data_IF_161511786574
#
_entry.id   IF_161511786574
#
_cell.length_a   1.000
_cell.length_b   1.000
_cell.length_c   1.000
_cell.angle_alpha   90.00
_cell.angle_beta   90.00
_cell.angle_gamma   90.00
#
_symmetry.space_group_name_H-M   'P 1'
#
loop_
_entity.id
_entity.type
_entity.pdbx_description
1 polymer ?
#
# COMPACT_ATOMS: atom_id res chain seq x y z
N UNK A 1 -14.66 -2.48 10.79
CA UNK A 1 -15.42 -1.20 10.57
C UNK A 1 -15.69 -0.90 9.16
N UNK A 2 -17.23 0.06 8.80
CA UNK A 2 -17.30 0.64 7.59
C UNK A 2 -17.36 1.85 8.00
N UNK A 3 -16.67 2.68 7.17
CA UNK A 3 -16.34 4.37 7.25
C UNK A 3 -17.74 4.94 6.11
N UNK A 4 -18.24 5.95 6.83
CA UNK A 4 -19.77 6.26 6.24
C UNK A 4 -19.73 7.12 5.95
N UNK A 5 -19.86 7.76 4.69
CA UNK A 5 -20.24 8.95 4.13
C UNK A 5 -21.52 9.46 3.34
N UNK A 6 -22.31 10.49 3.74
CA UNK A 6 -23.61 10.48 3.70
C UNK A 6 -23.87 12.12 2.74
N UNK A 7 -24.72 12.18 1.78
CA UNK A 7 -25.25 12.97 1.20
C UNK A 7 -26.77 13.29 1.45
N UNK A 8 -26.93 14.65 1.94
CA UNK A 8 -28.27 14.78 2.13
C UNK A 8 -28.67 16.01 2.07
N UNK A 9 -29.21 16.60 1.55
CA UNK A 9 -29.75 18.12 1.34
C UNK A 9 -28.61 18.88 1.09
N UNK A 10 -27.93 18.90 0.01
CA UNK A 10 -26.59 19.91 -0.25
C UNK A 10 -25.67 19.52 0.71
N UNK A 11 -25.60 18.88 1.67
CA UNK A 11 -24.76 18.42 3.45
C UNK A 11 -24.16 17.21 2.98
N UNK A 12 -22.57 16.83 2.98
CA UNK A 12 -22.02 15.71 3.10
C UNK A 12 -22.05 16.13 4.88
N UNK A 13 -22.03 14.67 5.44
CA UNK A 13 -22.02 14.08 6.29
C UNK A 13 -20.66 13.11 6.52
N UNK A 14 -19.64 12.91 7.25
CA UNK A 14 -18.79 12.00 7.15
C UNK A 14 -18.46 11.88 8.58
N UNK A 15 -18.78 10.15 9.14
CA UNK A 15 -18.39 9.51 10.73
C UNK A 15 -17.30 10.35 11.00
N UNK A 16 -17.20 10.87 12.54
CA UNK A 16 -16.11 11.69 12.97
C UNK A 16 -14.89 10.89 13.61
N UNK A 17 -14.18 10.64 12.46
CA UNK A 17 -12.72 9.40 12.45
C UNK A 17 -11.62 10.49 11.91
N UNK A 18 -10.10 9.81 12.36
CA UNK A 18 -8.94 10.71 11.33
C UNK A 18 -9.19 11.15 10.12
N UNK A 19 -10.37 10.20 9.13
CA UNK A 19 -10.56 10.37 7.83
C UNK A 19 -11.10 11.47 7.37
N UNK A 20 -11.71 11.89 8.31
CA UNK A 20 -13.28 13.38 8.04
C UNK A 20 -12.47 14.49 7.04
N UNK A 21 -11.12 15.08 7.65
CA UNK A 21 -10.47 16.26 7.47
C UNK A 21 -9.86 15.61 5.59
N UNK A 22 -9.56 14.49 5.13
CA UNK A 22 -9.15 14.54 4.30
C UNK A 22 -9.63 13.82 3.17
N UNK A 23 -11.04 13.46 3.41
CA UNK A 23 -12.12 12.36 2.79
C UNK A 23 -13.32 13.10 2.30
N UNK A 24 -13.83 13.31 1.35
CA UNK A 24 -15.23 14.18 0.46
C UNK A 24 -15.64 13.32 -0.88
N UNK A 25 -16.55 13.56 -1.48
CA UNK A 25 -17.02 13.70 -2.89
C UNK A 25 -16.16 14.89 -3.76
N UNK A 26 -15.35 14.35 -4.59
CA UNK A 26 -14.51 14.45 -5.81
C UNK A 26 -15.94 16.18 -6.88
N UNK A 27 -16.85 15.29 -6.64
CA UNK A 27 -17.74 16.56 -7.72
C UNK A 27 -19.36 16.73 -6.91
N UNK A 28 -19.71 17.79 -7.05
CA UNK A 28 -21.19 18.02 -6.60
C UNK A 28 -22.23 16.94 -6.71
N UNK A 29 -22.94 16.46 -6.40
CA UNK A 29 -23.93 15.25 -6.16
C UNK A 29 -24.63 15.53 -7.02
N UNK A 30 -25.31 16.74 -7.47
CA UNK A 30 -25.85 17.16 -9.18
C UNK A 30 -25.43 16.97 -10.42
N UNK A 31 -24.73 16.41 -10.38
CA UNK A 31 -23.36 15.93 -11.61
C UNK A 31 -24.01 14.42 -11.47
N UNK A 32 -24.63 13.85 -10.44
CA UNK A 32 -25.08 12.16 -10.89
C UNK A 32 -23.52 11.46 -11.03
N UNK A 33 -22.34 12.10 -10.26
CA UNK A 33 -21.48 11.58 -9.92
C UNK A 33 -20.98 11.54 -8.28
N UNK A 34 -20.88 10.30 -7.99
CA UNK A 34 -20.58 9.89 -6.84
C UNK A 34 -19.33 9.45 -6.35
N UNK A 35 -18.18 9.80 -6.70
CA UNK A 35 -16.96 9.80 -6.53
C UNK A 35 -16.43 10.32 -5.77
N UNK A 36 -15.51 9.66 -4.75
CA UNK A 36 -15.20 10.15 -3.66
C UNK A 36 -13.64 10.35 -3.28
N UNK A 37 -12.78 10.99 -3.17
CA UNK A 37 -11.33 11.19 -3.06
C UNK A 37 -11.24 11.04 -1.69
N UNK A 38 -9.78 10.20 -1.50
CA UNK A 38 -8.68 10.18 -0.09
C UNK A 38 -7.88 10.76 -0.38
N UNK A 39 -7.88 12.42 0.61
CA UNK A 39 -5.97 12.98 0.45
C UNK A 39 -4.79 11.90 1.17
N UNK A 40 -4.02 11.84 0.88
CA UNK A 40 -2.69 11.55 1.51
C UNK A 40 -2.93 9.96 2.28
N UNK A 41 -3.36 9.01 1.31
CA UNK A 41 -3.91 7.63 1.61
C UNK A 41 -2.99 7.27 2.75
N UNK A 42 -3.44 6.59 3.70
CA UNK A 42 -2.20 5.93 4.92
C UNK A 42 -3.01 4.02 5.00
N UNK A 43 -2.17 3.48 5.74
CA UNK A 43 -2.32 2.01 6.05
C UNK A 43 -3.24 2.03 6.65
N UNK A 44 -3.96 2.57 7.31
CA UNK A 44 -5.28 2.33 8.56
C UNK A 44 -6.61 3.23 7.70
N UNK A 45 -6.31 3.49 6.19
CA UNK A 45 -7.36 3.11 5.59
C UNK A 45 -7.81 2.68 4.96
N UNK A 46 -7.26 1.48 5.13
CA UNK A 46 -8.04 0.71 4.04
C UNK A 46 -9.34 -0.19 4.90
N UNK A 47 -9.94 -0.67 4.28
CA UNK A 47 -11.89 -0.58 4.92
C UNK A 47 -13.04 -0.61 3.59
N UNK A 48 -13.86 -1.15 4.18
CA UNK A 48 -15.30 -1.17 3.81
C UNK A 48 -15.78 0.18 3.24
N UNK A 49 -16.12 1.19 2.58
CA UNK A 49 -16.59 2.58 2.35
C UNK A 49 -17.71 2.31 2.13
N UNK A 50 -18.57 3.22 2.74
CA UNK A 50 -20.61 3.15 2.42
C UNK A 50 -20.75 4.60 2.37
N UNK A 51 -21.09 4.76 0.90
CA UNK A 51 -21.16 6.19 -0.13
C UNK A 51 -23.05 5.93 0.58
N UNK A 52 -24.18 6.54 1.06
CA UNK A 52 -25.31 7.20 0.85
C UNK A 52 -25.57 8.23 0.42
N UNK A 53 -25.99 8.40 -0.90
CA UNK A 53 -26.91 9.91 -1.36
C UNK A 53 -28.59 9.50 -0.87
N UNK A 54 -28.86 10.52 -0.69
CA UNK A 54 -30.08 11.26 -0.30
C UNK A 54 -31.01 12.58 -1.40
N UNK A 55 -31.16 11.97 -2.53
CA UNK A 55 -31.81 13.40 -3.00
C UNK A 55 -33.32 13.10 -2.92
N UNK A 56 -33.02 14.66 -2.68
CA UNK A 56 -34.93 15.06 -2.70
C UNK A 56 -35.46 15.57 -3.73
N UNK A 57 -35.48 15.01 -4.60
CA UNK A 57 -36.49 15.30 -5.95
C UNK A 57 -37.41 16.12 -5.40
N UNK A 58 -38.10 17.10 -6.35
CA UNK A 58 -39.28 18.34 -6.79
C UNK A 58 -40.75 17.57 -6.48
N UNK A 59 -40.61 15.98 -7.03
CA UNK A 59 -41.78 15.15 -7.48
C UNK A 59 -41.44 14.16 -6.52
N UNK A 60 -41.38 14.38 -5.05
CA UNK A 60 -41.53 13.51 -3.97
C UNK A 60 -41.90 12.19 -3.73
N UNK A 61 -40.31 11.73 -3.95
CA UNK A 61 -39.66 10.64 -3.86
C UNK A 61 -38.73 10.63 -3.76
N UNK A 62 -38.45 10.19 -2.41
CA UNK A 62 -36.78 10.03 -1.50
C UNK A 62 -35.92 8.73 -2.17
N UNK A 63 -35.33 9.06 -3.23
CA UNK A 63 -34.01 7.84 -3.84
C UNK A 63 -33.15 7.81 -3.13
N UNK A 64 -32.92 6.83 -1.92
CA UNK A 64 -31.66 6.41 -1.55
C UNK A 64 -30.92 5.27 -2.79
N UNK A 65 -29.69 5.86 -2.52
CA UNK A 65 -28.68 5.23 -3.43
C UNK A 65 -27.92 4.72 -2.86
N UNK A 66 -27.02 3.22 -2.39
CA UNK A 66 -25.90 3.18 -1.58
C UNK A 66 -24.64 2.53 -2.82
N UNK A 67 -23.68 2.92 -2.30
CA UNK A 67 -22.72 2.32 -2.74
C UNK A 67 -21.48 2.12 -1.81
N UNK A 68 -21.08 0.63 -2.09
CA UNK A 68 -20.30 -0.12 -1.23
C UNK A 68 -18.67 -0.08 -1.99
N UNK A 69 -17.90 0.14 -1.26
CA UNK A 69 -16.66 0.12 -1.78
C UNK A 69 -15.53 -0.46 -1.07
N UNK A 70 -14.09 -1.22 -1.36
CA UNK A 70 -13.34 -1.65 -0.43
C UNK A 70 -12.14 -0.95 -0.61
N UNK A 71 -11.94 -0.71 -0.13
CA UNK A 71 -10.43 -0.25 -0.19
C UNK A 71 -8.98 -0.77 0.68
N UNK A 72 -8.19 -1.31 -0.25
CA UNK A 72 -6.93 -1.79 -0.16
C UNK A 72 -5.80 -1.01 -0.15
N UNK A 73 -5.18 0.06 0.98
CA UNK A 73 -4.18 0.69 0.92
C UNK A 73 -3.08 -0.39 0.90
N UNK A 74 -1.73 0.05 0.18
CA UNK A 74 -0.43 -0.77 -0.47
C UNK A 74 0.51 -0.05 0.37
N UNK A 75 1.18 -0.54 1.05
CA UNK A 75 2.55 -0.33 1.55
C UNK A 75 3.71 -0.93 0.47
N UNK A 76 4.39 0.08 0.29
CA UNK A 76 6.05 -0.76 -0.07
C UNK A 76 7.21 -1.04 0.51
N UNK A 77 7.44 -2.26 0.18
CA UNK A 77 8.35 -3.18 1.00
C UNK A 77 9.46 -2.30 1.47
N UNK A 78 9.80 -2.20 2.95
CA UNK A 78 11.19 -2.02 3.06
C UNK A 78 11.72 -2.14 2.78
N UNK A 79 13.42 -1.51 2.65
CA UNK A 79 14.85 -1.94 2.53
C UNK A 79 14.84 -3.37 2.90
N UNK A 80 15.11 -4.41 2.50
CA UNK A 80 15.08 -5.73 3.19
C UNK A 80 15.99 -5.56 3.81
N UNK A 81 16.68 -6.86 5.06
CA UNK A 81 17.80 -7.05 5.54
C UNK A 81 18.41 -8.27 5.92
N UNK A 82 19.26 -8.46 4.60
CA UNK A 82 19.69 -9.86 4.57
C UNK A 82 21.06 -10.23 5.64
N UNK A 83 20.57 -11.43 5.97
CA UNK A 83 21.35 -12.42 6.88
C UNK A 83 21.94 -13.62 6.28
N UNK A 84 23.45 -13.52 6.63
CA UNK A 84 23.68 -15.20 6.48
C UNK A 84 24.48 -16.01 7.83
N UNK A 85 23.40 -16.66 7.61
CA UNK A 85 23.86 -18.05 9.10
C UNK A 85 24.36 -18.80 8.84
N UNK A 86 26.08 -19.34 9.92
CA UNK A 86 26.52 -20.21 9.74
C UNK A 86 27.84 -19.47 8.90
N UNK A 87 28.84 -20.60 8.86
CA UNK A 87 29.86 -19.77 8.41
C UNK A 87 30.69 -20.40 7.27
N UNK A 88 31.00 -19.38 6.40
CA UNK A 88 31.09 -19.95 4.65
C UNK A 88 32.44 -20.64 4.92
N UNK A 89 32.38 -21.78 5.02
CA UNK A 89 33.61 -23.02 5.04
C UNK A 89 33.21 -24.29 3.83
N UNK A 90 34.15 -24.36 3.39
CA UNK A 90 34.25 -25.68 2.24
C UNK A 90 33.38 -27.09 2.80
N UNK A 91 32.35 -27.51 1.96
CA UNK A 91 31.49 -28.22 2.84
C UNK A 91 30.50 -28.22 4.10
N UNK A 92 30.60 -26.75 4.39
CA UNK A 92 29.52 -26.20 5.70
C UNK A 92 28.25 -26.18 4.70
N UNK A 93 27.05 -25.92 5.19
CA UNK A 93 25.90 -25.44 5.06
C UNK A 93 25.50 -24.41 5.85
N UNK A 94 25.05 -22.96 4.91
CA UNK A 94 24.74 -21.64 5.07
C UNK A 94 23.16 -21.58 5.10
N UNK A 95 22.19 -20.70 5.79
CA UNK A 95 21.35 -20.09 5.51
C UNK A 95 21.01 -18.83 4.87
N UNK A 96 20.58 -18.05 4.26
CA UNK A 96 20.43 -17.06 4.06
C UNK A 96 18.76 -16.10 4.31
N UNK A 97 19.00 -15.55 4.57
CA UNK A 97 17.64 -14.93 5.05
C UNK A 97 17.32 -13.36 4.79
N UNK A 98 16.34 -13.02 4.32
CA UNK A 98 15.87 -12.07 4.16
C UNK A 98 14.76 -11.59 4.25
N UNK A 99 14.30 -10.15 5.47
CA UNK A 99 13.17 -10.09 5.51
C UNK A 99 13.29 -8.15 5.38
N UNK A 100 12.17 -8.00 5.01
CA UNK A 100 11.52 -5.92 5.15
C UNK A 100 10.73 -6.13 6.31
N UNK A 101 11.03 -5.27 7.20
CA UNK A 101 10.55 -4.48 8.23
C UNK A 101 8.40 -4.50 8.13
N UNK A 102 8.40 -3.58 6.88
CA UNK A 102 7.51 -3.64 6.37
C UNK A 102 6.95 -4.19 4.59
N UNK A 103 5.61 -3.84 4.29
CA UNK A 103 5.54 -4.02 3.37
C UNK A 103 3.87 -4.83 3.15
N UNK A 104 2.83 -4.40 2.28
CA UNK A 104 1.41 -4.50 2.17
C UNK A 104 0.83 -5.01 0.55
N UNK A 105 0.74 -5.73 -0.06
CA UNK A 105 0.95 -7.43 0.78
C UNK A 105 2.65 -7.64 1.20
N UNK A 106 3.03 -8.76 1.83
CA UNK A 106 4.25 -9.01 1.86
C UNK A 106 5.23 -9.92 1.09
N UNK A 107 6.24 -8.96 0.71
CA UNK A 107 7.07 -8.90 -0.27
C UNK A 107 7.64 -10.68 -0.52
N UNK A 108 7.20 -10.76 -1.78
CA UNK A 108 8.14 -12.44 -1.94
C UNK A 108 9.65 -12.29 -2.44
N UNK A 109 10.64 -13.01 -2.17
CA UNK A 109 11.47 -13.00 -2.35
C UNK A 109 12.52 -14.13 -3.68
N UNK A 110 13.36 -13.65 -4.32
CA UNK A 110 14.30 -14.70 -5.11
C UNK A 110 15.49 -14.91 -4.85
N UNK A 111 16.56 -15.62 -4.71
CA UNK A 111 17.67 -15.64 -4.08
C UNK A 111 17.79 -15.57 -6.05
N UNK A 112 18.77 -15.08 -6.21
CA UNK A 112 20.05 -15.01 -7.71
C UNK A 112 21.57 -15.12 -7.23
N UNK A 113 22.02 -16.14 -7.58
CA UNK A 113 23.39 -16.42 -7.74
C UNK A 113 24.21 -15.28 -8.52
N UNK A 114 24.72 -14.31 -7.97
CA UNK A 114 25.81 -14.04 -9.02
C UNK A 114 26.69 -14.72 -9.44
N UNK A 115 27.26 -14.03 -10.58
CA UNK A 115 28.92 -14.51 -11.11
C UNK A 115 29.96 -13.94 -10.19
N UNK A 116 30.81 -14.67 -9.69
CA UNK A 116 31.91 -14.19 -8.88
C UNK A 116 32.81 -13.12 -9.83
N UNK A 117 33.08 -12.23 -9.09
CA UNK A 117 34.09 -11.18 -9.32
C UNK A 117 35.24 -11.97 -9.43
N UNK A 118 35.51 -11.92 -10.99
CA UNK A 118 37.35 -12.28 -11.13
C UNK A 118 38.40 -11.51 -10.22
N UNK A 119 38.82 -12.40 -9.92
CA UNK A 119 40.00 -11.61 -8.65
C UNK A 119 40.85 -12.16 -10.04
N UNK A 120 41.59 -11.24 -10.49
CA UNK A 120 42.98 -11.24 -11.26
C UNK A 120 44.02 -11.35 -9.88
N UNK A 121 44.83 -12.17 -10.21
CA UNK A 121 46.22 -12.27 -9.00
C UNK A 121 46.96 -11.97 -9.99
N UNK A 122 47.89 -11.05 -9.96
CA UNK A 122 48.97 -10.82 -10.42
C UNK A 122 50.29 -11.32 -9.87
N UNK A 123 51.48 -12.07 -10.41
CA UNK A 123 52.26 -13.05 -8.81
C UNK A 123 53.07 -11.57 -8.79
N UNK A 124 54.14 -11.11 -8.19
CA UNK A 124 54.93 -10.11 -8.11
C UNK A 124 56.26 -10.54 -9.01
N UNK A 125 56.49 -9.15 -9.85
CA UNK A 125 57.34 -9.50 -10.34
C UNK A 125 58.65 -9.80 -10.33
N UNK A 126 59.00 -11.02 -10.55
CA UNK A 126 60.53 -11.43 -10.18
C UNK A 126 61.58 -10.75 -10.99
N UNK A 127 62.00 -9.46 -10.08
CA UNK A 127 63.08 -8.77 -10.22
C UNK A 127 64.36 -9.74 -10.57
N UNK A 128 64.66 -9.83 -11.48
CA UNK A 128 66.00 -10.22 -11.62
C UNK A 128 67.31 -9.80 -11.44
N UNK A 129 68.22 -10.38 -10.77
CA UNK A 129 68.86 -9.41 -9.97
C UNK A 129 70.02 -8.74 -10.33
#
# INVERSE_FOLDING_TARGET
>A
SVQILTYLDGVVKVEETELKPRVGFLYPILTHNISVFINATREHDSGQYMCTVNVVDDITTMGKTVGIINLTVLVPPATPVCRLHGTPTVGANVTLSCTSEKGKPSPAYQWQRKAPTIQVFFPPAQGKV
#
